data_IF_812116998014
#
_entry.id   IF_812116998014
#
_cell.length_a   1.000
_cell.length_b   1.000
_cell.length_c   1.000
_cell.angle_alpha   90.00
_cell.angle_beta   90.00
_cell.angle_gamma   90.00
#
_symmetry.space_group_name_H-M   'P 1'
#
loop_
_entity.id
_entity.type
_entity.pdbx_description
1 polymer ?
#
# COMPACT_ATOMS: atom_id res chain seq x y z
N UNK A 1 -13.32 15.97 18.82
CA UNK A 1 -11.99 15.80 20.25
C UNK A 1 -11.54 14.60 19.29
N UNK A 2 -9.81 15.35 18.86
CA UNK A 2 -9.22 14.89 17.64
C UNK A 2 -8.29 13.81 18.76
N UNK A 3 -8.14 12.63 18.18
CA UNK A 3 -7.16 11.47 18.43
C UNK A 3 -5.59 12.11 18.73
N UNK A 4 -4.91 12.08 20.00
CA UNK A 4 -3.57 12.54 20.05
C UNK A 4 -2.85 11.30 18.54
N UNK A 5 -1.58 12.07 17.94
CA UNK A 5 -0.78 11.77 16.98
C UNK A 5 -0.45 10.28 17.16
N UNK A 6 -0.08 10.12 18.38
CA UNK A 6 0.64 8.57 18.92
C UNK A 6 -0.40 7.97 19.18
N UNK A 7 -1.65 7.91 19.93
CA UNK A 7 -2.79 7.08 19.53
C UNK A 7 -2.87 6.81 18.18
N UNK A 8 -3.12 7.58 17.32
CA UNK A 8 -3.35 7.77 15.73
C UNK A 8 -2.34 6.72 15.40
N UNK A 9 -1.18 6.70 15.22
CA UNK A 9 -0.42 5.80 14.87
C UNK A 9 -0.24 4.56 15.45
N UNK A 10 -0.26 4.47 16.69
CA UNK A 10 -0.36 3.34 17.63
C UNK A 10 -1.74 2.29 16.95
N UNK A 11 -2.84 2.84 16.85
CA UNK A 11 -3.96 2.40 16.09
C UNK A 11 -3.64 2.03 14.35
N UNK A 12 -3.40 2.99 13.78
CA UNK A 12 -2.65 2.26 12.22
C UNK A 12 -1.79 1.10 12.28
N UNK A 13 -1.13 1.34 13.10
CA UNK A 13 0.07 -0.03 13.29
C UNK A 13 -0.26 -1.42 13.84
N UNK A 14 -1.68 -1.11 14.37
CA UNK A 14 -2.12 -2.44 14.50
C UNK A 14 -3.93 -2.28 13.40
N UNK A 15 -3.89 -1.61 12.32
CA UNK A 15 -4.67 -1.99 10.99
C UNK A 15 -4.29 -3.49 10.45
N UNK A 16 -5.38 -4.71 10.51
CA UNK A 16 -4.70 -5.58 9.87
C UNK A 16 -4.28 -5.74 8.63
N UNK A 17 -4.36 -4.18 7.80
CA UNK A 17 -3.86 -3.72 6.23
C UNK A 17 -2.88 -3.30 6.35
N UNK A 18 -1.93 -3.08 7.61
CA UNK A 18 -1.27 -1.98 8.00
C UNK A 18 0.25 -3.03 6.96
N UNK A 19 0.60 -4.48 7.50
CA UNK A 19 1.92 -5.01 6.78
C UNK A 19 1.80 -5.41 5.49
N UNK A 20 0.35 -5.25 5.15
CA UNK A 20 0.16 -5.35 3.39
C UNK A 20 0.60 -4.39 2.88
N UNK A 21 0.18 -2.72 3.71
CA UNK A 21 0.19 -1.49 2.72
C UNK A 21 1.58 -1.58 2.90
N UNK A 22 2.48 -2.07 3.71
CA UNK A 22 4.09 -1.72 3.71
C UNK A 22 4.35 -2.94 2.69
N UNK A 23 4.34 -4.05 2.37
CA UNK A 23 4.93 -4.68 1.57
C UNK A 23 4.14 -3.79 0.21
N UNK A 24 3.17 -3.63 0.00
CA UNK A 24 2.54 -3.11 -1.40
C UNK A 24 3.67 -1.74 -1.85
N UNK A 25 3.93 -0.67 -0.39
CA UNK A 25 4.66 0.23 -0.84
C UNK A 25 6.36 0.17 -0.75
N UNK A 26 6.73 -1.17 -0.46
CA UNK A 26 8.22 -1.33 -0.86
C UNK A 26 8.20 -2.53 -1.81
N UNK A 27 7.02 -3.38 -2.29
CA UNK A 27 7.51 -3.98 -4.05
C UNK A 27 7.68 -5.51 -3.28
N UNK A 28 7.43 -5.72 -1.90
CA UNK A 28 7.69 -6.42 -1.13
C UNK A 28 6.25 -8.15 -1.08
N UNK A 29 4.93 -7.73 -1.95
CA UNK A 29 4.41 -8.35 -1.99
C UNK A 29 4.32 -9.83 -2.08
N UNK A 30 5.36 -10.37 -2.86
CA UNK A 30 5.62 -11.81 -3.01
C UNK A 30 6.05 -12.55 -1.64
N UNK A 31 6.67 -11.59 -1.23
CA UNK A 31 7.48 -12.07 0.52
C UNK A 31 6.15 -12.17 1.08
N UNK A 32 5.27 -11.00 0.82
CA UNK A 32 3.98 -11.14 2.19
C UNK A 32 3.19 -12.44 2.35
N UNK A 33 2.41 -12.55 0.39
CA UNK A 33 2.22 -14.05 0.18
C UNK A 33 2.91 -15.16 1.11
N UNK A 34 4.05 -15.03 0.50
CA UNK A 34 5.07 -16.57 1.06
C UNK A 34 4.86 -16.66 2.42
N UNK A 35 4.84 -15.27 3.36
CA UNK A 35 4.73 -15.36 4.48
C UNK A 35 3.50 -15.63 5.23
N UNK A 36 2.64 -15.20 4.55
CA UNK A 36 0.92 -15.44 5.15
C UNK A 36 0.15 -16.23 4.00
N UNK A 37 -0.17 -17.17 4.04
CA UNK A 37 -0.39 -18.61 3.44
C UNK A 37 -1.70 -18.45 3.33
N UNK A 38 -2.77 -17.80 4.54
CA UNK A 38 -3.84 -17.51 4.59
C UNK A 38 -4.36 -16.02 4.37
N UNK A 39 -3.77 -15.57 4.03
CA UNK A 39 -3.99 -14.03 3.14
C UNK A 39 -4.43 -14.07 2.51
N UNK A 40 -4.88 -13.05 1.87
CA UNK A 40 -5.61 -12.80 0.21
C UNK A 40 -4.55 -12.65 -0.27
N UNK A 41 -3.86 -13.30 -1.90
CA UNK A 41 -2.90 -12.78 -2.68
C UNK A 41 -3.07 -11.46 -3.72
N UNK A 42 -4.30 -11.18 -3.73
CA UNK A 42 -4.51 -10.59 -4.75
C UNK A 42 -4.81 -9.31 -3.75
N UNK A 43 -4.24 -8.31 -4.49
CA UNK A 43 -4.08 -6.50 -3.56
C UNK A 43 -5.65 -5.65 -4.12
N UNK A 44 -6.04 -5.65 -3.18
CA UNK A 44 -7.44 -5.17 -3.15
C UNK A 44 -7.62 -3.51 -3.54
N UNK A 45 -8.50 -2.74 -3.90
CA UNK A 45 -8.32 -1.44 -4.36
C UNK A 45 -8.39 -0.97 -2.66
N UNK A 46 -8.64 -0.78 -1.57
CA UNK A 46 -9.17 -0.45 -0.15
C UNK A 46 -7.10 -0.72 0.23
N UNK A 47 -6.65 -2.16 -0.36
CA UNK A 47 -5.40 -2.24 0.18
C UNK A 47 -4.12 -1.14 -0.22
N UNK A 48 -4.41 -0.82 -1.74
CA UNK A 48 -3.76 0.48 -2.52
C UNK A 48 -4.00 2.01 -1.82
N UNK A 49 -5.58 1.88 -2.22
CA UNK A 49 -5.78 3.30 -1.19
C UNK A 49 -5.08 3.71 0.24
N UNK A 50 -5.18 2.41 1.27
CA UNK A 50 -4.60 2.52 2.48
C UNK A 50 -3.53 2.67 2.17
N UNK A 51 -2.75 1.99 1.46
CA UNK A 51 -1.31 2.44 1.24
C UNK A 51 -0.48 3.51 1.13
N UNK A 52 -1.10 4.11 -0.02
CA UNK A 52 -1.21 5.47 -0.67
C UNK A 52 -1.45 6.73 0.67
N UNK A 53 -2.49 6.58 1.22
CA UNK A 53 -2.97 7.39 2.45
C UNK A 53 -1.81 7.14 3.85
N UNK A 54 -0.87 5.96 4.21
CA UNK A 54 0.32 5.97 4.56
C UNK A 54 1.01 6.48 3.73
N UNK A 55 1.56 6.20 2.75
CA UNK A 55 2.67 7.49 2.13
C UNK A 55 2.78 8.98 2.20
N UNK A 56 1.00 9.37 1.75
CA UNK A 56 1.20 10.38 2.17
C UNK A 56 0.99 11.47 3.25
N UNK A 57 0.93 10.22 4.22
CA UNK A 57 0.95 11.00 6.03
C UNK A 57 2.35 10.98 6.33
N UNK A 58 3.38 10.38 5.19
CA UNK A 58 4.56 9.49 5.86
C UNK A 58 5.19 8.87 6.79
N UNK A 59 4.13 7.99 7.10
CA UNK A 59 3.91 7.14 8.08
C UNK A 59 4.59 6.33 7.84
N UNK A 60 5.80 6.06 6.56
CA UNK A 60 6.69 4.15 5.80
C UNK A 60 7.43 5.40 5.48
N UNK A 61 8.47 4.78 6.16
CA UNK A 61 10.06 5.65 5.18
C UNK A 61 9.98 4.39 3.86
N UNK A 62 10.93 5.33 3.15
CA UNK A 62 11.30 4.66 2.20
C UNK A 62 10.48 3.81 0.80
N UNK A 63 9.07 4.44 0.59
CA UNK A 63 8.22 3.60 0.01
C UNK A 63 9.00 3.67 -1.62
N UNK A 64 8.99 2.77 -2.35
CA UNK A 64 9.13 2.45 -3.60
C UNK A 64 8.83 3.61 -4.75
N UNK A 65 6.51 3.15 -4.03
CA UNK A 65 5.65 3.97 -5.13
C UNK A 65 6.58 5.75 -5.74
N UNK A 66 7.12 5.80 -4.90
CA UNK A 66 7.67 7.36 -5.43
C UNK A 66 8.76 7.38 -6.14
N UNK A 67 9.74 6.61 -6.06
CA UNK A 67 11.07 6.37 -7.17
C UNK A 67 10.67 6.23 -8.77
N UNK A 68 10.01 5.39 -8.88
CA UNK A 68 9.69 4.83 -9.88
C UNK A 68 7.99 4.23 -10.23
N UNK A 69 6.73 4.76 -10.81
CA UNK A 69 5.82 4.15 -10.51
C UNK A 69 5.49 2.94 -11.63
N UNK A 70 5.99 3.33 -12.79
CA UNK A 70 5.73 2.04 -14.04
C UNK A 70 6.53 1.30 -13.43
N UNK A 71 7.70 0.93 -12.91
CA UNK A 71 8.35 0.11 -12.06
C UNK A 71 7.52 -1.01 -11.57
N UNK A 72 6.98 0.37 -10.44
CA UNK A 72 6.04 -0.21 -9.23
C UNK A 72 4.92 -0.85 -9.84
N UNK A 73 4.13 -0.85 -10.48
CA UNK A 73 3.03 -1.44 -11.24
C UNK A 73 3.55 -2.16 -11.96
N UNK A 74 4.65 -2.73 -12.60
CA UNK A 74 4.87 -3.79 -13.32
C UNK A 74 5.30 -4.91 -12.27
N UNK A 75 5.83 -4.61 -11.00
CA UNK A 75 6.33 -5.58 -10.18
C UNK A 75 4.96 -6.56 -9.36
N UNK A 76 4.06 -5.28 -9.35
CA UNK A 76 3.03 -6.00 -8.51
C UNK A 76 1.74 -5.94 -9.32
N UNK A 77 2.02 -6.30 -10.83
CA UNK A 77 1.01 -6.74 -12.03
C UNK A 77 0.04 -7.48 -11.82
N UNK A 78 0.46 -8.74 -11.37
CA UNK A 78 0.46 -10.29 -11.20
C UNK A 78 -0.66 -10.04 -10.40
N UNK A 79 -0.47 -9.30 -8.91
CA UNK A 79 -1.27 -9.24 -8.01
C UNK A 79 -1.76 -8.41 -7.72
N UNK A 80 -2.62 -7.40 -8.71
CA UNK A 80 -2.88 -6.03 -8.43
C UNK A 80 -4.45 -6.56 -8.79
N UNK A 81 -5.67 -7.01 -8.30
CA UNK A 81 -6.93 -6.22 -9.01
C UNK A 81 -7.32 -4.91 -9.66
N UNK A 82 -8.07 -5.22 -10.80
CA UNK A 82 -8.23 -3.77 -11.53
C UNK A 82 -8.53 -3.38 -10.86
N UNK A 83 -9.69 -3.09 -10.07
CA UNK A 83 -9.64 -1.88 -9.56
C UNK A 83 -8.34 -1.35 -8.74
N UNK A 84 -7.82 -2.18 -8.03
CA UNK A 84 -6.61 -1.16 -7.45
C UNK A 84 -5.72 -1.01 -8.43
N UNK A 85 -5.71 -1.70 -9.37
CA UNK A 85 -4.58 -0.93 -10.98
C UNK A 85 -5.33 0.77 -11.74
N UNK A 86 -6.39 0.27 -11.73
CA UNK A 86 -7.17 1.62 -12.28
C UNK A 86 -7.11 2.87 -11.22
N UNK A 87 -7.19 2.19 -9.70
CA UNK A 87 -7.43 3.60 -8.75
C UNK A 87 -5.58 4.49 -8.84
N UNK A 88 -4.55 3.10 -8.67
CA UNK A 88 -3.07 3.61 -8.67
C UNK A 88 -2.77 4.75 -9.65
N UNK A 89 -3.25 4.10 -11.21
CA UNK A 89 -3.34 5.07 -12.03
C UNK A 89 -3.63 6.32 -12.23
N UNK A 90 -5.21 6.17 -11.77
CA UNK A 90 -5.92 7.11 -11.53
C UNK A 90 -4.97 8.48 -10.30
N UNK A 91 -5.03 7.97 -9.49
CA UNK A 91 -3.81 9.05 -8.23
C UNK A 91 -2.56 9.07 -8.83
N UNK A 92 -1.93 8.32 -9.69
CA UNK A 92 -0.68 9.03 -10.16
C UNK A 92 -0.45 10.00 -11.18
N UNK A 93 -1.65 9.78 -12.30
CA UNK A 93 -1.73 10.91 -13.13
C UNK A 93 -2.41 12.12 -12.70
N UNK A 94 -2.99 11.97 -11.26
CA UNK A 94 -3.40 12.94 -10.66
C UNK A 94 -2.36 14.38 -9.46
N UNK A 95 -1.34 13.61 -10.04
CA UNK A 95 -0.59 14.18 -9.49
C UNK A 95 1.33 14.70 -10.31
N UNK A 96 1.23 14.68 -12.15
CA UNK A 96 1.38 15.16 -13.14
C UNK A 96 0.83 16.66 -13.53
#
# INVERSE_FOLDING_TARGET
MALDPLMLRAVILRAPQYERAVALLWNEWNRFVVSHPISPTTIAATDAQFAIALYEADLVEQADVADDFEQFIETNQQWLGDDAASWLEEWHDGRE
#
